data_IF_957141901813
#
_entry.id   IF_957141901813
#
_cell.length_a   1.000
_cell.length_b   1.000
_cell.length_c   1.000
_cell.angle_alpha   90.00
_cell.angle_beta   90.00
_cell.angle_gamma   90.00
#
_symmetry.space_group_name_H-M   'P 1'
#
loop_
_entity.id
_entity.type
_entity.pdbx_description
1 polymer ?
#
# COMPACT_ATOMS: atom_id res chain seq x y z
N UNK A 1 10.65 -48.25 -20.89
CA UNK A 1 10.77 -48.81 -18.86
C UNK A 1 9.59 -47.45 -19.33
N UNK A 2 8.67 -48.16 -18.57
CA UNK A 2 7.54 -47.51 -17.86
C UNK A 2 7.71 -47.10 -16.39
N UNK A 3 7.97 -45.80 -16.35
CA UNK A 3 8.61 -44.70 -15.28
C UNK A 3 7.34 -45.00 -14.37
N UNK A 4 7.42 -45.72 -13.07
CA UNK A 4 6.81 -45.77 -11.98
C UNK A 4 5.98 -44.92 -11.71
N UNK A 5 5.27 -44.35 -11.59
CA UNK A 5 4.85 -42.56 -10.93
C UNK A 5 3.81 -43.04 -10.16
N UNK A 6 3.62 -42.23 -9.21
CA UNK A 6 2.58 -42.06 -7.88
C UNK A 6 0.90 -42.59 -8.53
N UNK A 7 1.29 -41.47 -9.57
CA UNK A 7 -0.16 -41.36 -10.29
C UNK A 7 -0.10 -41.99 -11.47
N UNK A 8 -1.67 -42.45 -11.91
CA UNK A 8 -1.62 -43.03 -13.53
C UNK A 8 -1.80 -42.13 -14.70
N UNK A 9 -0.63 -40.79 -15.08
CA UNK A 9 -0.85 -39.62 -15.86
C UNK A 9 0.27 -40.34 -16.45
N UNK A 10 0.41 -39.53 -18.25
CA UNK A 10 1.57 -39.62 -18.84
C UNK A 10 1.55 -37.87 -18.64
N UNK A 11 2.81 -37.10 -19.06
CA UNK A 11 2.88 -35.66 -19.45
C UNK A 11 3.12 -35.37 -20.66
N UNK A 12 2.70 -34.39 -21.87
CA UNK A 12 2.73 -34.47 -22.52
C UNK A 12 2.79 -33.18 -23.21
N UNK A 13 3.18 -31.78 -24.24
CA UNK A 13 3.01 -30.91 -24.66
C UNK A 13 1.57 -30.70 -25.31
N UNK A 14 1.65 -29.44 -25.74
CA UNK A 14 0.35 -28.95 -26.07
C UNK A 14 0.79 -28.15 -27.15
N UNK A 15 -0.40 -28.04 -28.53
CA UNK A 15 0.26 -26.44 -29.50
C UNK A 15 -1.06 -25.88 -29.60
N UNK A 16 -2.08 -25.75 -28.51
CA UNK A 16 -3.03 -24.44 -28.00
C UNK A 16 -2.68 -23.52 -27.46
N UNK A 17 -2.57 -22.30 -27.70
CA UNK A 17 -2.89 -21.32 -27.00
C UNK A 17 -3.77 -21.18 -25.77
N UNK A 18 -2.52 -21.26 -24.55
CA UNK A 18 -3.22 -21.44 -23.33
C UNK A 18 -3.08 -20.36 -22.33
N UNK A 19 -3.67 -19.93 -21.29
CA UNK A 19 -3.05 -19.20 -20.34
C UNK A 19 -3.34 -19.94 -19.08
N UNK A 20 -2.29 -19.85 -18.14
CA UNK A 20 -2.81 -20.25 -16.80
C UNK A 20 -3.08 -19.13 -15.86
N UNK A 21 -3.37 -17.74 -16.83
CA UNK A 21 -3.74 -16.46 -15.84
C UNK A 21 -4.64 -16.02 -16.46
N UNK A 22 -5.63 -16.53 -16.90
CA UNK A 22 -7.05 -15.98 -17.49
C UNK A 22 -7.65 -14.57 -17.11
N UNK A 23 -7.82 -14.91 -15.56
CA UNK A 23 -7.82 -13.47 -14.95
C UNK A 23 -7.44 -12.19 -14.71
N UNK A 24 -5.86 -12.58 -15.02
CA UNK A 24 -5.14 -11.18 -15.05
C UNK A 24 -5.09 -10.15 -16.47
N UNK A 25 -5.99 -10.60 -17.33
CA UNK A 25 -6.39 -9.93 -18.78
C UNK A 25 -7.37 -9.08 -17.87
N UNK A 26 -8.12 -9.31 -16.84
CA UNK A 26 -9.63 -8.39 -16.15
C UNK A 26 -8.89 -7.04 -15.63
N UNK A 27 -7.64 -7.35 -14.72
CA UNK A 27 -6.19 -6.31 -13.94
C UNK A 27 -5.68 -5.82 -15.44
N UNK A 28 -5.67 -6.26 -16.56
CA UNK A 28 -4.69 -5.83 -17.78
C UNK A 28 -5.92 -4.47 -18.00
N UNK A 29 -6.94 -4.76 -18.60
CA UNK A 29 -8.37 -3.70 -18.40
C UNK A 29 -9.00 -2.84 -17.73
N UNK A 30 -8.77 -3.31 -16.68
CA UNK A 30 -8.65 -2.22 -15.36
C UNK A 30 -7.56 -1.10 -15.78
N UNK A 31 -6.40 -1.72 -15.66
CA UNK A 31 -5.28 -0.84 -15.60
C UNK A 31 -5.12 0.00 -16.96
N UNK A 32 -5.99 -0.40 -18.15
CA UNK A 32 -5.95 0.95 -19.23
C UNK A 32 -7.24 0.98 -19.26
N UNK A 33 -8.00 1.10 -18.58
CA UNK A 33 -9.09 1.56 -18.26
C UNK A 33 -9.06 2.63 -17.53
N UNK A 34 -8.28 3.18 -16.91
CA UNK A 34 -8.10 3.65 -15.68
C UNK A 34 -6.63 4.37 -16.03
N UNK A 35 -6.27 4.12 -17.01
CA UNK A 35 -4.87 5.29 -18.13
C UNK A 35 -3.72 4.75 -17.65
N UNK A 36 -3.37 3.69 -17.12
CA UNK A 36 -2.11 3.45 -16.90
C UNK A 36 -0.94 4.12 -17.78
N UNK A 37 -1.13 3.53 -18.98
CA UNK A 37 -0.61 3.46 -20.11
C UNK A 37 -0.37 5.10 -20.60
N UNK A 38 -1.37 5.57 -20.86
CA UNK A 38 -1.57 6.99 -21.32
C UNK A 38 -0.61 8.34 -20.22
N UNK A 39 -1.04 7.90 -19.42
CA UNK A 39 -0.07 8.30 -17.84
C UNK A 39 1.68 8.54 -18.04
N UNK A 40 1.73 6.43 -17.93
CA UNK A 40 3.11 6.81 -18.00
C UNK A 40 3.99 7.22 -19.08
N UNK A 41 3.30 7.35 -20.32
CA UNK A 41 3.36 7.55 -21.57
C UNK A 41 3.74 9.38 -21.63
N UNK A 42 2.79 9.85 -20.75
CA UNK A 42 3.08 11.31 -21.17
C UNK A 42 4.29 11.65 -19.70
N UNK A 43 3.83 10.78 -18.58
CA UNK A 43 4.57 11.89 -17.37
C UNK A 43 6.45 11.11 -17.30
N UNK A 44 6.38 10.13 -18.21
CA UNK A 44 7.94 9.54 -17.66
C UNK A 44 8.69 10.10 -19.16
N UNK A 45 10.01 9.71 -18.66
CA UNK A 45 11.29 10.06 -19.50
C UNK A 45 11.07 8.93 -21.35
N UNK A 46 10.85 9.30 -22.21
CA UNK A 46 10.99 8.72 -23.44
C UNK A 46 12.36 7.44 -23.55
N UNK A 47 12.47 6.58 -23.85
CA UNK A 47 12.78 5.80 -24.29
C UNK A 47 14.60 6.18 -24.53
N UNK A 48 15.23 5.54 -24.42
CA UNK A 48 16.74 6.27 -24.62
C UNK A 48 17.19 6.31 -25.88
N UNK A 49 16.85 5.45 -26.71
CA UNK A 49 17.00 5.15 -28.46
C UNK A 49 16.19 4.66 -29.03
N UNK A 50 16.05 4.72 -30.33
CA UNK A 50 14.73 4.08 -31.24
C UNK A 50 14.36 2.51 -31.18
N UNK A 51 15.00 2.06 -30.37
CA UNK A 51 14.86 0.30 -30.12
C UNK A 51 14.91 0.22 -28.58
N UNK A 52 14.11 1.23 -27.59
CA UNK A 52 13.76 1.20 -26.21
C UNK A 52 12.40 1.09 -26.58
N UNK A 53 11.54 0.29 -24.95
CA UNK A 53 10.36 0.13 -24.87
C UNK A 53 10.13 1.37 -24.56
N UNK A 54 9.13 1.76 -24.57
CA UNK A 54 8.00 2.78 -24.22
C UNK A 54 7.93 2.83 -22.84
N UNK A 55 8.03 4.06 -22.16
CA UNK A 55 7.34 3.52 -20.76
C UNK A 55 6.29 3.04 -19.98
N UNK A 56 5.34 2.88 -20.91
CA UNK A 56 3.72 2.68 -20.77
C UNK A 56 4.53 0.86 -20.55
N UNK A 57 5.18 0.10 -21.68
CA UNK A 57 5.74 -0.60 -21.89
C UNK A 57 6.47 -1.73 -20.64
N UNK A 58 6.99 -1.02 -20.25
CA UNK A 58 8.05 -1.01 -18.71
C UNK A 58 7.34 -1.08 -17.97
N UNK A 59 6.46 0.22 -17.43
CA UNK A 59 5.58 -0.37 -16.25
C UNK A 59 4.11 -1.25 -16.04
N UNK A 60 4.20 -1.22 -17.18
CA UNK A 60 2.55 -1.94 -17.42
C UNK A 60 3.22 -3.66 -17.21
N UNK A 61 4.50 -3.85 -17.54
CA UNK A 61 4.80 -5.35 -17.81
C UNK A 61 5.32 -5.69 -16.36
N UNK A 62 5.66 -4.42 -15.00
CA UNK A 62 5.81 -4.93 -13.89
C UNK A 62 4.83 -4.50 -13.04
N UNK A 63 3.86 -3.78 -13.40
CA UNK A 63 2.47 -3.81 -12.34
C UNK A 63 1.99 -5.32 -12.48
N UNK A 64 1.41 -5.61 -13.96
CA UNK A 64 0.84 -7.20 -13.90
C UNK A 64 1.84 -8.14 -13.62
N UNK A 65 3.20 -8.14 -13.79
CA UNK A 65 4.12 -9.10 -13.20
C UNK A 65 3.87 -9.20 -11.73
N UNK A 66 3.93 -7.83 -11.01
CA UNK A 66 3.33 -7.96 -9.66
C UNK A 66 1.87 -8.11 -9.16
N UNK A 67 0.99 -8.04 -10.50
CA UNK A 67 -0.14 -7.87 -9.84
C UNK A 67 -0.70 -9.89 -10.01
N UNK A 68 -0.23 -10.15 -11.16
CA UNK A 68 0.15 -11.90 -11.33
C UNK A 68 0.79 -12.75 -10.32
N UNK A 69 1.55 -12.31 -9.38
CA UNK A 69 2.40 -13.15 -8.29
C UNK A 69 3.88 -13.28 -8.37
N UNK A 70 4.68 -12.13 -9.21
CA UNK A 70 5.83 -12.32 -9.63
C UNK A 70 6.48 -11.23 -7.93
N UNK A 71 7.77 -11.46 -8.35
CA UNK A 71 8.47 -11.17 -6.98
C UNK A 71 9.94 -10.94 -7.65
N UNK A 72 10.17 -11.17 -8.82
CA UNK A 72 11.43 -10.97 -9.18
C UNK A 72 11.34 -10.14 -10.26
N UNK A 73 12.14 -8.96 -11.02
CA UNK A 73 12.35 -8.80 -12.48
C UNK A 73 12.40 -10.13 -13.29
N UNK A 74 13.11 -11.12 -12.67
CA UNK A 74 13.44 -12.73 -13.54
C UNK A 74 11.75 -13.23 -13.91
N UNK A 75 10.69 -12.97 -13.22
CA UNK A 75 9.83 -13.39 -13.19
C UNK A 75 9.02 -12.87 -14.61
N UNK A 76 9.35 -11.54 -14.83
CA UNK A 76 8.63 -11.53 -16.20
C UNK A 76 8.88 -12.48 -17.27
N UNK A 77 9.63 -13.01 -17.22
CA UNK A 77 9.69 -14.02 -18.30
C UNK A 77 8.26 -15.50 -18.47
N UNK A 78 8.08 -15.24 -17.47
CA UNK A 78 6.63 -16.21 -16.87
C UNK A 78 5.63 -15.79 -18.14
N UNK A 79 5.56 -14.14 -17.81
CA UNK A 79 4.61 -13.74 -18.46
C UNK A 79 4.67 -13.40 -20.03
N UNK A 80 5.86 -13.37 -20.10
CA UNK A 80 6.30 -13.74 -21.79
C UNK A 80 6.05 -14.55 -22.39
N UNK A 81 6.17 -16.22 -21.42
CA UNK A 81 6.12 -17.14 -21.83
C UNK A 81 4.51 -17.62 -21.97
N UNK A 82 3.80 -16.94 -21.00
CA UNK A 82 2.38 -16.75 -21.76
C UNK A 82 1.38 -16.01 -22.74
N UNK A 83 1.67 -17.20 -23.85
CA UNK A 83 1.45 -16.93 -25.35
C UNK A 83 -0.28 -16.21 -24.95
N UNK A 84 -1.14 -17.09 -24.92
CA UNK A 84 -2.27 -16.80 -24.41
C UNK A 84 -2.60 -15.14 -23.43
N UNK A 85 -1.70 -15.33 -22.49
CA UNK A 85 -1.85 -14.24 -21.71
C UNK A 85 -1.54 -12.60 -23.19
N UNK A 86 -0.61 -13.24 -23.66
CA UNK A 86 0.44 -11.93 -24.40
C UNK A 86 -0.54 -11.32 -25.59
N UNK A 87 -1.81 -12.91 -26.44
CA UNK A 87 -2.31 -12.54 -27.43
C UNK A 87 -3.78 -11.53 -26.56
N UNK A 88 -4.03 -11.80 -25.21
CA UNK A 88 -5.11 -11.73 -24.54
C UNK A 88 -5.21 -9.36 -24.36
N UNK A 89 -3.84 -9.61 -23.68
CA UNK A 89 -3.23 -7.86 -23.95
C UNK A 89 -3.12 -7.06 -25.03
N UNK A 90 -2.67 -7.95 -26.53
CA UNK A 90 -2.58 -7.54 -27.24
C UNK A 90 -0.87 -6.78 -27.32
N UNK A 91 -0.16 -7.62 -26.78
CA UNK A 91 1.49 -7.44 -26.38
C UNK A 91 2.09 -8.20 -27.79
N UNK A 92 2.93 -8.00 -28.16
CA UNK A 92 4.17 -9.03 -29.12
C UNK A 92 5.29 -8.66 -28.17
N UNK A 93 5.48 -7.63 -27.34
CA UNK A 93 7.30 -7.96 -26.55
C UNK A 93 6.20 -7.37 -25.13
N UNK A 94 7.54 -8.31 -24.03
CA UNK A 94 7.31 -7.87 -22.41
C UNK A 94 9.19 -7.65 -22.57
N UNK A 95 9.40 -6.69 -22.00
CA UNK A 95 10.71 -6.24 -21.29
C UNK A 95 11.80 -7.13 -20.68
N UNK A 96 12.98 -7.58 -21.24
CA UNK A 96 13.79 -9.01 -19.82
C UNK A 96 13.99 -8.07 -18.80
N UNK A 97 13.92 -8.84 -17.86
CA UNK A 97 14.66 -8.47 -16.58
C UNK A 97 15.63 -7.63 -16.41
N UNK A 98 16.89 -7.48 -17.18
CA UNK A 98 18.36 -6.95 -17.48
C UNK A 98 18.20 -5.58 -17.96
N UNK A 99 16.75 -5.40 -18.85
CA UNK A 99 16.54 -3.79 -19.62
C UNK A 99 15.58 -3.31 -18.20
N UNK A 100 14.73 -4.01 -17.71
CA UNK A 100 14.08 -3.19 -16.68
C UNK A 100 14.94 -2.54 -15.70
N UNK A 101 16.22 -3.93 -15.23
CA UNK A 101 17.19 -3.43 -14.27
C UNK A 101 18.14 -2.00 -14.50
N UNK A 102 18.18 -1.63 -16.27
CA UNK A 102 19.04 -1.04 -16.36
C UNK A 102 17.85 0.77 -16.89
N UNK A 103 16.92 0.65 -17.42
CA UNK A 103 15.73 1.24 -17.34
C UNK A 103 15.72 2.28 -15.77
N UNK A 104 15.29 1.26 -14.13
CA UNK A 104 15.00 1.44 -13.58
C UNK A 104 16.57 2.48 -12.46
N UNK A 105 17.50 2.02 -12.93
CA UNK A 105 18.56 2.55 -12.58
C UNK A 105 18.74 4.01 -13.12
N UNK A 106 19.02 3.76 -14.77
CA UNK A 106 18.60 5.23 -15.75
C UNK A 106 17.83 5.97 -15.19
N UNK A 107 15.97 6.00 -15.04
CA UNK A 107 15.41 6.46 -14.63
C UNK A 107 15.44 7.12 -13.13
N UNK A 108 15.62 6.30 -12.23
CA UNK A 108 16.11 7.02 -11.10
C UNK A 108 17.49 7.64 -10.29
N UNK A 109 17.94 7.98 -11.22
CA UNK A 109 19.57 8.46 -10.90
C UNK A 109 19.45 10.09 -10.58
N UNK A 110 20.02 10.25 -9.38
CA UNK A 110 19.98 11.46 -9.12
C UNK A 110 21.07 12.65 -9.88
N UNK A 111 21.17 12.11 -10.35
CA UNK A 111 22.26 12.93 -11.25
C UNK A 111 21.63 13.56 -12.11
N UNK A 112 20.77 12.88 -12.95
CA UNK A 112 19.62 13.67 -14.07
C UNK A 112 18.20 14.07 -13.30
N UNK A 113 18.38 14.32 -11.75
CA UNK A 113 16.80 14.64 -11.08
C UNK A 113 16.13 13.51 -10.94
N UNK A 114 16.07 12.28 -11.39
CA UNK A 114 15.25 11.31 -10.78
C UNK A 114 13.99 11.00 -11.76
N UNK A 115 13.87 11.32 -13.42
CA UNK A 115 12.83 11.79 -13.90
C UNK A 115 11.70 10.51 -13.82
N UNK A 116 12.21 9.27 -13.45
CA UNK A 116 11.24 8.15 -13.08
C UNK A 116 10.33 8.30 -11.92
N UNK A 117 10.82 8.94 -10.90
CA UNK A 117 10.17 9.33 -9.36
C UNK A 117 9.35 10.37 -9.66
N UNK A 118 9.70 11.33 -10.20
CA UNK A 118 8.72 12.29 -10.72
C UNK A 118 8.05 12.32 -11.15
N UNK A 119 7.86 11.35 -12.41
CA UNK A 119 6.69 10.94 -13.07
C UNK A 119 5.95 9.89 -12.71
N UNK A 120 6.42 8.91 -12.08
CA UNK A 120 5.55 7.90 -11.37
C UNK A 120 4.88 8.74 -10.06
N UNK A 121 5.29 9.85 -9.52
CA UNK A 121 4.62 10.72 -8.33
C UNK A 121 3.29 11.21 -9.34
N UNK A 122 3.31 11.75 -10.47
CA UNK A 122 2.48 12.30 -11.45
C UNK A 122 2.17 10.78 -11.48
N UNK A 123 1.96 10.43 -12.33
CA UNK A 123 1.04 9.04 -12.85
C UNK A 123 0.34 8.39 -11.60
N UNK A 124 0.94 8.10 -10.07
CA UNK A 124 0.35 7.74 -8.76
C UNK A 124 -0.84 8.41 -8.55
N UNK A 125 -0.42 9.90 -8.45
CA UNK A 125 -1.76 11.37 -7.91
C UNK A 125 -2.74 11.08 -9.17
N UNK A 126 -2.90 10.64 -10.20
CA UNK A 126 -3.49 10.45 -11.71
C UNK A 126 -4.51 9.46 -11.52
N UNK A 127 -3.83 8.09 -11.05
CA UNK A 127 -4.45 7.34 -10.70
C UNK A 127 -5.20 7.37 -9.73
N UNK A 128 -4.66 7.94 -8.37
CA UNK A 128 -5.35 8.42 -7.34
C UNK A 128 -6.75 9.65 -7.14
N UNK A 129 -6.51 10.21 -8.10
CA UNK A 129 -7.69 11.22 -8.53
C UNK A 129 -8.91 10.29 -9.00
N UNK A 130 -8.55 9.12 -9.99
CA UNK A 130 -9.24 8.53 -10.98
C UNK A 130 -10.11 7.60 -10.06
N UNK A 131 -9.61 7.34 -9.22
CA UNK A 131 -10.10 6.05 -8.19
C UNK A 131 -11.35 6.96 -7.00
N UNK A 132 -10.71 7.91 -6.55
CA UNK A 132 -11.21 8.95 -5.35
C UNK A 132 -12.41 10.12 -5.63
N UNK A 133 -12.54 10.08 -7.03
CA UNK A 133 -13.03 10.58 -7.64
C UNK A 133 -14.70 10.10 -7.64
N UNK A 134 -14.78 8.65 -7.78
CA UNK A 134 -15.47 7.73 -7.68
C UNK A 134 -16.17 7.15 -6.22
N UNK A 135 -15.37 7.08 -5.48
CA UNK A 135 -15.68 6.07 -3.97
C UNK A 135 -16.61 7.18 -3.28
N UNK A 136 -16.95 8.32 -3.52
CA UNK A 136 -17.63 9.03 -3.10
C UNK A 136 -17.86 9.59 -1.58
N UNK A 137 -16.39 9.47 -1.21
CA UNK A 137 -16.20 10.20 0.28
C UNK A 137 -15.42 11.38 -0.41
N UNK A 138 -15.50 12.37 0.64
CA UNK A 138 -15.03 13.73 0.80
C UNK A 138 -13.58 13.62 2.05
N UNK A 139 -14.09 13.18 3.07
CA UNK A 139 -13.30 13.43 4.41
C UNK A 139 -12.02 12.20 4.35
N UNK A 140 -11.14 11.99 5.01
CA UNK A 140 -10.36 10.96 4.88
C UNK A 140 -9.74 10.61 6.40
N UNK A 141 -9.17 9.46 7.04
CA UNK A 141 -8.56 9.66 7.83
C UNK A 141 -6.97 9.34 7.10
N UNK A 142 -5.90 10.15 7.22
CA UNK A 142 -4.84 9.21 7.18
C UNK A 142 -3.91 8.71 8.00
N UNK A 143 -3.57 7.59 7.83
CA UNK A 143 -2.81 6.63 8.58
C UNK A 143 -1.20 6.72 7.65
N UNK A 144 -0.21 7.05 8.38
CA UNK A 144 0.99 7.59 8.27
C UNK A 144 1.83 6.33 9.24
N UNK A 145 2.73 5.81 8.53
CA UNK A 145 3.88 4.41 8.60
C UNK A 145 4.88 4.59 8.22
N UNK A 146 6.25 4.48 9.02
CA UNK A 146 7.24 3.60 8.27
C UNK A 146 7.52 2.24 8.47
N UNK A 147 7.88 1.81 7.62
CA UNK A 147 8.18 -0.27 7.13
C UNK A 147 9.05 -0.25 6.51
N UNK A 148 9.66 -1.22 7.67
CA UNK A 148 11.36 -1.73 7.25
C UNK A 148 11.32 -3.01 5.73
N UNK A 149 12.18 -2.92 5.36
CA UNK A 149 12.49 -3.41 3.99
C UNK A 149 13.58 -4.11 4.31
N UNK A 150 14.08 -5.01 4.75
CA UNK A 150 15.59 -5.47 4.95
C UNK A 150 16.06 -6.38 3.49
N UNK A 151 17.12 -5.95 3.81
CA UNK A 151 17.83 -6.57 1.81
C UNK A 151 19.22 -6.60 2.14
N UNK A 152 20.06 -7.07 1.64
CA UNK A 152 21.77 -7.05 1.58
C UNK A 152 21.80 -6.70 0.22
N UNK A 153 21.53 -5.08 0.22
CA UNK A 153 21.90 -4.35 -1.29
C UNK A 153 23.21 -3.62 -0.95
N UNK A 154 24.03 -3.21 -2.45
CA UNK A 154 24.78 -2.64 -1.98
C UNK A 154 24.79 -1.30 -1.19
N UNK A 155 23.90 -0.68 -1.44
CA UNK A 155 23.59 1.02 -1.00
C UNK A 155 22.91 0.87 0.43
N UNK A 156 21.95 -0.46 0.69
CA UNK A 156 21.38 -0.93 1.88
C UNK A 156 22.30 -0.52 3.13
N UNK A 157 21.51 0.64 4.16
CA UNK A 157 22.30 0.87 5.15
C UNK A 157 21.33 0.70 6.41
N UNK A 158 22.53 -0.13 7.42
CA UNK A 158 21.66 -0.66 9.09
C UNK A 158 20.73 0.57 8.92
N UNK A 159 19.31 -0.15 9.73
CA UNK A 159 18.13 0.43 10.12
C UNK A 159 18.51 0.42 11.66
N UNK A 160 17.59 0.89 12.43
CA UNK A 160 17.82 1.10 13.98
C UNK A 160 17.31 -0.16 14.73
N UNK A 161 17.01 -1.05 14.20
CA UNK A 161 16.65 -2.64 14.42
C UNK A 161 17.83 -3.21 14.08
N UNK A 162 18.94 -3.25 13.37
CA UNK A 162 20.02 -3.43 13.30
C UNK A 162 20.45 -4.41 12.29
N UNK A 163 19.14 -4.68 11.10
CA UNK A 163 19.27 -4.94 9.66
C UNK A 163 19.74 -4.28 8.83
N UNK A 164 20.21 -4.68 7.68
CA UNK A 164 20.22 -3.82 6.18
C UNK A 164 19.42 -3.73 5.74
N UNK A 165 18.68 -2.49 5.33
CA UNK A 165 17.62 -2.51 4.41
C UNK A 165 17.53 -0.77 4.04
N UNK A 166 16.20 -0.42 3.97
CA UNK A 166 15.12 0.69 3.69
C UNK A 166 14.53 0.78 4.60
N UNK A 167 14.00 2.33 4.97
CA UNK A 167 12.79 2.49 6.07
C UNK A 167 11.73 3.32 5.01
N UNK A 168 11.28 2.92 4.05
CA UNK A 168 10.30 3.85 3.36
C UNK A 168 9.22 4.55 4.51
N UNK A 169 8.24 5.71 4.16
CA UNK A 169 7.41 5.67 4.92
C UNK A 169 6.46 5.79 4.02
N UNK A 170 5.05 5.27 4.07
CA UNK A 170 3.92 5.28 3.45
C UNK A 170 2.61 5.70 3.97
N UNK A 171 1.79 6.68 3.66
CA UNK A 171 0.38 7.41 4.13
C UNK A 171 -0.62 6.59 2.87
N UNK A 172 -1.22 6.06 4.28
CA UNK A 172 -2.81 5.90 3.75
C UNK A 172 -4.01 6.11 3.58
N UNK A 173 -4.81 6.40 3.09
CA UNK A 173 -6.37 6.76 3.17
C UNK A 173 -6.84 5.47 3.47
N UNK A 174 -7.54 5.53 5.06
CA UNK A 174 -8.24 4.82 5.64
C UNK A 174 -9.68 4.00 5.25
N UNK A 175 -10.33 5.14 4.76
CA UNK A 175 -11.80 4.54 3.89
C UNK A 175 -11.62 3.94 2.58
N UNK A 176 -10.43 4.54 1.87
CA UNK A 176 -10.04 3.84 0.34
C UNK A 176 -8.78 4.04 1.00
N UNK A 177 -8.33 2.78 1.13
CA UNK A 177 -6.55 1.66 1.37
C UNK A 177 -5.89 2.18 0.49
N UNK A 178 -5.74 3.08 -0.44
CA UNK A 178 -4.91 3.98 -1.26
C UNK A 178 -3.81 4.21 -0.64
N UNK A 179 -2.65 3.85 -0.68
CA UNK A 179 -1.35 5.03 -0.59
C UNK A 179 -1.26 6.22 -1.35
N UNK A 180 -1.55 7.21 -0.65
CA UNK A 180 -1.77 8.57 -1.48
C UNK A 180 -0.01 9.23 -1.19
N UNK A 181 0.73 8.75 -0.85
CA UNK A 181 2.47 9.10 -1.03
C UNK A 181 3.08 8.28 0.21
N UNK A 182 4.52 8.20 -0.65
CA UNK A 182 5.62 6.94 0.06
C UNK A 182 6.46 8.13 -0.23
N UNK A 183 7.63 7.78 0.47
CA UNK A 183 8.27 7.90 0.65
C UNK A 183 9.86 6.93 0.81
N UNK A 184 10.31 6.79 0.00
CA UNK A 184 11.22 5.88 0.16
C UNK A 184 12.53 6.43 1.02
N UNK A 185 13.20 5.72 1.58
CA UNK A 185 14.01 6.10 2.52
C UNK A 185 15.31 4.89 3.10
N UNK A 186 16.43 5.63 2.92
CA UNK A 186 17.41 4.94 3.42
C UNK A 186 17.43 3.76 4.95
N UNK A 187 17.84 2.86 5.16
CA UNK A 187 18.01 2.35 5.93
C UNK A 187 18.10 3.22 7.46
N UNK A 188 18.86 3.97 7.78
CA UNK A 188 19.42 4.92 8.48
C UNK A 188 18.27 6.03 9.27
N UNK A 189 17.33 6.19 8.00
CA UNK A 189 16.61 7.14 8.64
C UNK A 189 15.42 6.89 9.72
N UNK A 190 15.87 7.45 10.41
CA UNK A 190 14.60 7.35 11.33
C UNK A 190 13.21 7.25 11.37
N UNK A 191 12.32 6.43 11.61
CA UNK A 191 10.92 6.22 11.48
C UNK A 191 10.43 8.00 11.74
N UNK A 192 10.95 8.63 12.78
CA UNK A 192 10.43 9.82 13.62
C UNK A 192 10.89 11.39 12.32
N UNK A 193 12.12 11.15 11.74
CA UNK A 193 12.47 11.65 10.99
C UNK A 193 11.34 12.59 9.79
N UNK A 194 10.98 13.85 10.01
CA UNK A 194 10.21 14.48 8.12
C UNK A 194 8.76 13.88 8.46
N UNK A 195 8.16 14.15 9.78
CA UNK A 195 6.55 13.58 9.94
C UNK A 195 5.79 14.70 9.45
N UNK A 196 6.51 15.82 9.82
CA UNK A 196 5.06 17.27 9.73
C UNK A 196 5.50 17.56 7.57
N UNK A 197 6.60 16.88 7.73
CA UNK A 197 6.78 17.55 5.61
C UNK A 197 6.11 16.38 5.16
N UNK A 198 6.24 15.17 5.69
CA UNK A 198 5.64 13.86 5.05
C UNK A 198 3.97 14.39 4.74
N UNK A 199 3.34 14.71 6.19
CA UNK A 199 1.65 14.72 6.33
C UNK A 199 1.39 16.43 5.22
N UNK A 200 2.65 17.19 4.98
CA UNK A 200 2.18 18.05 3.83
C UNK A 200 2.18 17.83 2.43
N UNK A 201 3.36 16.90 2.49
CA UNK A 201 2.97 15.98 1.23
C UNK A 201 2.15 14.96 0.49
N UNK A 202 1.18 14.55 1.42
CA UNK A 202 0.18 13.77 2.07
C UNK A 202 -1.12 14.47 1.39
N UNK A 203 -1.26 15.64 1.79
CA UNK A 203 -2.13 16.67 1.94
C UNK A 203 -2.25 17.44 1.03
N UNK A 204 -1.14 18.00 -0.17
CA UNK A 204 -0.68 18.36 -1.45
C UNK A 204 -1.24 17.32 -1.96
N UNK A 205 -1.28 15.94 -2.42
CA UNK A 205 -1.95 15.12 -3.15
C UNK A 205 -3.16 14.47 -3.20
N UNK A 206 -4.12 15.42 -2.09
CA UNK A 206 -5.09 14.92 -2.18
C UNK A 206 -5.60 15.51 -3.23
N UNK A 207 -6.72 14.86 -4.26
CA UNK A 207 -7.71 15.33 -4.96
C UNK A 207 -8.23 16.55 -5.02
N UNK A 208 -8.79 17.20 -5.89
CA UNK A 208 -10.00 18.70 -5.57
C UNK A 208 -11.19 17.98 -4.54
N UNK A 209 -11.42 18.77 -3.72
CA UNK A 209 -12.71 18.32 -3.17
C UNK A 209 -12.55 16.68 -2.05
N UNK A 210 -11.13 16.90 -1.96
CA UNK A 210 -10.94 15.86 -0.74
C UNK A 210 -10.40 16.35 -0.20
N UNK A 211 -10.28 15.63 1.28
CA UNK A 211 -9.29 16.50 2.50
C UNK A 211 -9.45 15.36 3.45
N UNK A 212 -8.11 15.32 3.92
CA UNK A 212 -7.48 14.51 5.36
C UNK A 212 -8.07 15.71 6.55
N UNK A 213 -9.35 14.85 7.24
CA UNK A 213 -10.02 15.48 8.48
C UNK A 213 -9.49 14.96 9.26
N UNK A 214 -8.99 13.31 9.52
CA UNK A 214 -8.64 12.91 10.50
C UNK A 214 -6.94 12.34 10.53
N UNK A 215 -6.20 12.00 10.93
CA UNK A 215 -4.79 11.66 11.51
C UNK A 215 -4.68 10.46 12.29
N UNK A 216 -3.70 9.63 12.09
CA UNK A 216 -3.56 8.65 12.75
C UNK A 216 -2.15 7.93 12.87
N UNK A 217 -0.89 7.72 14.18
CA UNK A 217 0.01 7.47 13.42
C UNK A 217 0.77 6.58 14.81
N UNK A 218 1.71 6.36 14.61
CA UNK A 218 2.31 5.65 16.01
C UNK A 218 3.27 7.09 16.78
N UNK A 219 4.05 6.71 17.65
CA UNK A 219 4.99 7.38 18.74
C UNK A 219 5.90 8.05 17.82
N UNK A 220 6.39 7.89 16.67
CA UNK A 220 7.15 8.44 15.71
C UNK A 220 6.43 9.81 15.34
N UNK A 221 5.17 9.65 15.38
CA UNK A 221 4.86 11.04 14.92
C UNK A 221 4.27 12.13 16.23
N UNK A 222 5.15 11.58 17.33
CA UNK A 222 4.56 12.46 18.76
C UNK A 222 5.51 13.58 18.37
N UNK A 223 5.19 14.24 18.08
CA UNK A 223 5.99 15.46 17.97
C UNK A 223 5.39 17.12 17.62
N UNK A 224 5.81 17.62 18.05
CA UNK A 224 5.17 19.55 18.43
C UNK A 224 5.01 20.11 16.94
N UNK A 225 6.07 20.16 16.24
CA UNK A 225 5.93 20.81 14.65
C UNK A 225 4.39 20.10 13.97
N UNK A 226 4.36 18.76 14.05
CA UNK A 226 3.15 17.87 13.54
C UNK A 226 1.56 18.28 13.86
N UNK A 227 1.85 18.72 15.62
CA UNK A 227 0.88 18.46 16.53
C UNK A 227 0.49 20.13 15.96
N UNK A 228 1.12 21.09 15.78
CA UNK A 228 0.67 22.73 15.80
C UNK A 228 0.53 22.04 14.18
N UNK A 229 0.81 21.76 13.74
CA UNK A 229 0.20 21.97 11.94
C UNK A 229 -1.04 21.27 11.41
N UNK A 230 -1.33 19.62 12.65
CA UNK A 230 -2.77 19.41 12.39
C UNK A 230 -3.59 20.31 13.58
N UNK A 231 -3.42 21.08 14.10
CA UNK A 231 -3.94 22.08 14.85
C UNK A 231 -4.67 23.30 13.54
N UNK A 232 -3.94 23.76 13.22
CA UNK A 232 -3.58 24.71 11.83
C UNK A 232 -4.39 24.49 10.98
N UNK A 233 -4.45 23.25 10.58
CA UNK A 233 -5.13 22.59 9.69
C UNK A 233 -6.75 22.16 10.29
N UNK A 234 -6.54 22.32 11.25
CA UNK A 234 -8.03 21.82 11.82
C UNK A 234 -8.10 20.39 11.81
N UNK A 235 -7.54 19.39 11.56
CA UNK A 235 -7.27 18.03 11.57
C UNK A 235 -7.74 17.60 12.92
N UNK A 236 -8.28 16.69 13.02
CA UNK A 236 -8.27 15.74 13.96
C UNK A 236 -7.37 14.27 14.28
N UNK A 237 -6.39 14.59 15.37
CA UNK A 237 -6.05 13.12 15.64
C UNK A 237 -5.91 12.88 16.86
N UNK A 238 -5.41 10.99 16.52
CA UNK A 238 -4.95 10.27 17.66
C UNK A 238 -3.99 10.11 17.85
N UNK A 239 -2.52 10.05 18.50
CA UNK A 239 -1.18 9.28 18.32
C UNK A 239 -0.26 9.14 19.68
N UNK A 240 -0.11 7.82 19.49
CA UNK A 240 0.19 7.02 20.06
C UNK A 240 1.48 8.47 21.16
N UNK A 241 1.41 8.89 22.29
CA UNK A 241 2.47 9.37 22.81
C UNK A 241 3.56 8.65 23.31
N UNK A 242 4.58 8.94 23.09
CA UNK A 242 6.45 8.62 23.31
C UNK A 242 5.97 9.08 24.88
N UNK A 243 6.64 7.84 25.55
CA UNK A 243 6.63 7.31 27.14
C UNK A 243 8.17 7.62 27.81
N UNK A 244 8.19 9.36 27.47
CA UNK A 244 9.01 10.35 28.09
C UNK A 244 9.01 10.58 29.63
N UNK A 245 9.74 11.21 29.90
CA UNK A 245 9.66 11.78 31.56
C UNK A 245 8.51 12.85 31.70
N UNK A 246 8.20 13.60 30.99
CA UNK A 246 6.84 14.68 30.79
C UNK A 246 5.88 13.56 31.10
N UNK A 247 5.16 12.67 29.59
CA UNK A 247 4.60 11.95 30.02
C UNK A 247 4.56 10.92 31.08
N UNK A 248 5.82 10.47 31.46
CA UNK A 248 5.56 9.51 32.66
C UNK A 248 4.93 10.18 33.95
N UNK A 249 5.68 11.56 34.30
CA UNK A 249 5.28 12.23 35.13
C UNK A 249 3.49 12.64 35.19
N UNK A 250 3.05 13.14 34.21
CA UNK A 250 1.77 13.43 33.80
C UNK A 250 1.06 11.89 33.99
N UNK A 251 1.36 10.83 33.96
CA UNK A 251 0.07 9.64 33.92
C UNK A 251 0.67 9.31 35.46
N UNK A 252 1.85 9.91 36.40
CA UNK A 252 1.89 9.29 37.81
C UNK A 252 1.16 10.86 38.65
N UNK A 253 0.40 11.63 37.93
CA UNK A 253 -0.24 12.66 38.59
C UNK A 253 -1.92 11.94 38.55
N UNK A 254 -1.91 11.42 37.89
CA UNK A 254 -3.67 10.95 38.42
C UNK A 254 -3.58 9.99 39.43
N UNK A 255 -4.90 10.39 40.08
CA UNK A 255 -5.36 9.68 41.10
C UNK A 255 -6.05 8.68 40.77
N UNK A 256 -5.84 7.99 41.75
CA UNK A 256 -6.18 6.43 41.70
C UNK A 256 -8.16 6.62 41.47
N UNK A 257 -8.87 7.64 42.00
CA UNK A 257 -10.55 7.31 41.40
C UNK A 257 -10.70 7.56 40.27
N UNK A 258 -9.38 8.46 39.95
CA UNK A 258 -9.85 9.23 38.15
C UNK A 258 -9.79 7.60 37.24
N UNK A 259 -8.80 6.89 37.52
CA UNK A 259 -8.85 5.62 36.72
C UNK A 259 -10.09 4.25 36.98
N UNK A 260 -10.81 4.10 35.72
CA UNK A 260 -11.45 3.41 35.38
C UNK A 260 -11.97 2.42 34.71
N UNK A 261 -12.14 1.25 35.09
CA UNK A 261 -12.56 0.57 34.04
C UNK A 261 -13.91 1.14 32.84
N UNK A 262 -13.78 0.63 31.66
CA UNK A 262 -14.48 1.08 30.56
C UNK A 262 -15.67 -0.21 30.57
N UNK A 263 -15.61 -1.27 30.90
CA UNK A 263 -16.71 -2.70 31.16
C UNK A 263 -15.96 -3.27 32.01
N UNK A 264 -16.72 -3.96 32.64
CA UNK A 264 -16.90 -4.46 34.20
C UNK A 264 -16.10 -5.63 33.59
N UNK A 265 -14.79 -6.26 34.20
CA UNK A 265 -13.90 -6.99 34.02
C UNK A 265 -12.96 -7.32 32.97
N UNK A 266 -12.97 -6.39 32.44
CA UNK A 266 -12.15 -6.19 30.85
C UNK A 266 -10.42 -6.41 31.17
N UNK A 267 -10.31 -6.12 32.16
CA UNK A 267 -8.72 -6.44 32.40
C UNK A 267 -7.98 -4.82 32.38
N UNK A 268 -8.42 -4.16 32.22
CA UNK A 268 -7.98 -2.69 31.99
C UNK A 268 -8.85 -1.81 32.56
N UNK A 269 -7.75 -0.87 32.97
CA UNK A 269 -8.18 0.83 33.66
C UNK A 269 -7.97 1.91 32.24
N UNK A 270 -8.75 3.61 32.10
CA UNK A 270 -9.07 3.98 31.53
C UNK A 270 -8.88 5.45 32.36
N UNK A 271 -7.74 6.46 31.77
CA UNK A 271 -7.84 7.95 32.39
C UNK A 271 -7.10 9.00 31.62
N UNK A 272 -7.49 9.96 32.02
CA UNK A 272 -7.04 11.28 30.70
C UNK A 272 -6.71 12.27 31.55
N UNK A 273 -5.89 13.16 30.97
CA UNK A 273 -5.24 14.04 31.48
C UNK A 273 -5.05 15.33 30.53
N UNK A 274 -4.71 16.08 30.76
CA UNK A 274 -4.16 17.52 29.91
C UNK A 274 -2.50 17.57 30.26
N UNK A 275 -2.31 17.61 28.34
CA UNK A 275 -1.03 17.42 28.42
C UNK A 275 0.04 18.40 27.20
N UNK A 276 1.05 19.08 27.20
CA UNK A 276 1.90 19.99 26.33
C UNK A 276 3.21 19.15 26.35
N UNK A 277 3.75 19.12 24.88
CA UNK A 277 5.26 19.40 25.01
C UNK A 277 5.81 20.89 24.64
N UNK A 278 6.53 21.02 24.89
CA UNK A 278 7.55 22.53 25.07
C UNK A 278 7.36 23.55 24.14
N UNK A 279 7.37 22.46 23.00
CA UNK A 279 6.82 23.58 21.78
C UNK A 279 5.18 23.36 20.86
N UNK A 280 4.47 22.82 21.54
CA UNK A 280 2.70 23.12 21.24
C UNK A 280 2.44 24.04 21.39
N UNK A 281 1.79 24.86 20.40
CA UNK A 281 1.38 26.24 20.49
C UNK A 281 -0.25 25.84 21.50
N UNK A 282 -0.89 24.64 22.04
CA UNK A 282 -2.07 24.16 22.26
C UNK A 282 -1.69 23.21 23.06
N UNK A 283 -2.17 22.59 24.54
CA UNK A 283 -2.31 21.39 24.94
C UNK A 283 -3.14 20.61 24.08
N UNK A 284 -2.86 19.61 24.84
CA UNK A 284 -3.87 18.49 23.97
C UNK A 284 -4.58 17.51 24.93
N UNK A 285 -5.33 16.58 24.81
CA UNK A 285 -6.41 15.25 25.76
C UNK A 285 -4.64 14.65 25.44
N UNK A 286 -4.78 13.68 26.83
CA UNK A 286 -3.75 12.65 26.93
C UNK A 286 -4.84 11.76 27.65
N UNK A 287 -5.26 10.07 26.58
CA UNK A 287 -5.93 9.61 26.97
C UNK A 287 -4.85 8.27 27.37
N UNK A 288 -5.03 7.70 28.71
CA UNK A 288 -4.17 6.79 28.79
C UNK A 288 -4.97 5.38 29.36
N UNK A 289 -4.81 4.14 29.10
CA UNK A 289 -4.84 2.48 29.13
C UNK A 289 -3.62 2.29 30.38
N UNK A 290 -4.10 1.85 30.44
CA UNK A 290 -3.61 0.80 32.18
C UNK A 290 -3.82 -0.62 32.42
N UNK A 291 -2.59 -1.39 32.32
CA UNK A 291 -2.70 -3.06 32.41
C UNK A 291 -1.99 -3.58 33.22
N UNK A 292 -2.52 -4.38 34.31
CA UNK A 292 -1.64 -4.91 35.22
C UNK A 292 -0.71 -5.88 34.75
N UNK A 293 0.32 -5.69 35.28
CA UNK A 293 1.60 -6.59 34.42
C UNK A 293 1.32 -8.14 34.95
N UNK A 294 1.57 -8.99 34.32
CA UNK A 294 1.70 -10.50 34.95
C UNK A 294 2.92 -10.69 35.70
N UNK A 295 2.68 -11.54 36.52
CA UNK A 295 3.60 -11.75 38.00
C UNK A 295 4.81 -12.01 37.55
N UNK A 296 5.89 -12.38 36.20
CA UNK A 296 6.65 -12.83 36.29
C UNK A 296 7.37 -11.36 35.38
N UNK A 297 6.93 -10.55 34.95
CA UNK A 297 7.25 -9.02 34.10
C UNK A 297 7.48 -7.85 34.91
N UNK A 298 6.69 -8.01 36.72
CA UNK A 298 6.67 -7.76 37.72
C UNK A 298 8.20 -7.19 38.15
N UNK A 299 9.15 -8.54 38.29
CA UNK A 299 10.87 -8.27 38.94
C UNK A 299 11.85 -8.01 37.78
N UNK A 300 11.15 -7.57 36.62
CA UNK A 300 12.61 -7.09 35.65
C UNK A 300 12.27 -5.31 35.83
N UNK A 301 10.97 -4.86 35.66
CA UNK A 301 10.81 -3.19 35.60
C UNK A 301 10.26 -2.89 36.91
N UNK A 302 10.11 -3.24 38.09
CA UNK A 302 9.50 -2.64 39.39
C UNK A 302 8.13 -1.94 39.26
N UNK A 303 7.70 -1.54 38.00
CA UNK A 303 6.15 -0.85 38.00
C UNK A 303 5.31 -2.05 37.87
N UNK A 304 4.08 -1.67 38.42
CA UNK A 304 3.11 -2.84 38.53
C UNK A 304 1.93 -2.86 37.35
N UNK A 305 1.81 -1.61 36.32
CA UNK A 305 1.33 -1.25 35.28
C UNK A 305 2.14 -0.89 34.48
N UNK A 306 1.41 -1.87 32.78
CA UNK A 306 1.87 -1.94 31.47
C UNK A 306 0.88 0.11 31.35
N UNK A 307 1.59 0.67 30.97
CA UNK A 307 0.79 2.32 30.28
C UNK A 307 0.70 2.80 28.72
N UNK A 308 -0.18 2.70 27.85
CA UNK A 308 -0.92 2.90 26.89
C UNK A 308 -1.25 4.11 26.61
N UNK A 309 -0.46 5.37 26.39
CA UNK A 309 -1.24 6.62 25.74
C UNK A 309 -1.45 7.32 24.52
N UNK A 310 -2.19 7.99 24.35
CA UNK A 310 -2.91 8.41 23.18
C UNK A 310 -3.01 9.66 23.08
N UNK A 311 -2.58 10.60 22.76
CA UNK A 311 -2.70 12.21 22.44
C UNK A 311 -3.48 12.62 21.20
N UNK A 312 -4.61 13.45 21.70
CA UNK A 312 -5.61 13.46 20.98
C UNK A 312 -6.33 15.37 20.92
N UNK A 313 -6.51 15.51 19.90
CA UNK A 313 -7.55 17.13 20.11
C UNK A 313 -8.59 16.74 20.36
N UNK A 314 -9.36 15.67 20.39
CA UNK A 314 -10.87 15.56 20.38
C UNK A 314 -11.33 16.22 21.60
N UNK A 315 -12.43 17.06 21.81
CA UNK A 315 -12.86 16.84 23.24
C UNK A 315 -13.65 15.80 24.19
N UNK A 316 -13.78 15.61 25.39
CA UNK A 316 -15.05 14.76 25.61
C UNK A 316 -16.46 14.46 25.05
N UNK A 317 -16.76 15.33 24.44
CA UNK A 317 -17.95 15.82 24.03
C UNK A 317 -18.01 14.96 22.84
N UNK A 318 -17.21 15.28 21.83
CA UNK A 318 -16.88 15.07 20.64
C UNK A 318 -16.69 13.12 20.60
N UNK A 319 -15.78 12.86 21.19
CA UNK A 319 -15.10 11.66 21.52
C UNK A 319 -14.91 11.22 23.22
N UNK A 320 -15.51 9.97 23.49
CA UNK A 320 -14.89 9.69 25.26
C UNK A 320 -13.76 9.66 24.80
N UNK A 321 -13.12 8.98 26.77
CA UNK A 321 -11.57 8.41 26.37
C UNK A 321 -12.06 7.29 25.52
N UNK A 322 -12.88 5.96 26.12
CA UNK A 322 -12.83 5.03 25.33
C UNK A 322 -13.02 4.60 23.96
N UNK A 323 -13.92 5.77 23.08
CA UNK A 323 -14.28 5.77 22.08
C UNK A 323 -12.51 6.44 20.98
N UNK A 324 -11.86 7.58 21.71
CA UNK A 324 -10.56 8.18 21.30
C UNK A 324 -10.07 6.93 21.09
N UNK A 325 -9.22 5.49 22.12
CA UNK A 325 -8.73 4.63 21.90
C UNK A 325 -9.33 3.46 21.20
N UNK A 326 -11.01 3.58 21.39
CA UNK A 326 -11.10 2.14 19.67
C UNK A 326 -10.54 2.86 18.27
N UNK A 327 -10.87 4.32 18.11
CA UNK A 327 -10.71 4.87 16.90
C UNK A 327 -8.94 5.10 16.71
N UNK A 328 -8.19 5.18 18.16
CA UNK A 328 -6.28 4.91 17.58
C UNK A 328 -6.47 3.62 16.96
N UNK A 329 -7.30 2.94 18.10
CA UNK A 329 -6.44 1.00 17.15
C UNK A 329 -7.01 0.43 16.23
N UNK A 330 -8.00 1.36 15.95
CA UNK A 330 -7.94 0.88 13.97
C UNK A 330 -7.05 1.12 12.89
N UNK A 331 -5.94 2.17 13.76
CA UNK A 331 -4.35 2.33 13.15
C UNK A 331 -4.08 0.55 12.53
N UNK A 332 -4.57 -0.24 13.44
CA UNK A 332 -3.88 -1.18 13.51
C UNK A 332 -4.10 -1.83 12.02
N UNK A 333 -5.22 -1.36 10.79
CA UNK A 333 -5.32 -1.89 9.58
C UNK A 333 -4.55 -1.37 8.80
N UNK A 334 -3.77 -0.15 8.83
CA UNK A 334 -2.02 -0.10 8.66
C UNK A 334 -1.75 -1.07 8.15
N UNK A 335 -1.08 -1.73 9.18
CA UNK A 335 -0.16 -2.62 9.23
C UNK A 335 -0.69 -4.02 8.62
N UNK A 336 -2.19 -3.99 8.34
CA UNK A 336 -2.65 -4.88 7.26
C UNK A 336 -2.76 -4.00 5.86
N UNK A 337 -2.50 -2.75 5.40
CA UNK A 337 -2.18 -2.13 4.10
C UNK A 337 -0.51 -2.28 3.77
N UNK A 338 0.28 -2.74 4.59
CA UNK A 338 2.00 -2.57 4.80
C UNK A 338 2.14 -4.44 4.29
N UNK A 339 1.05 -4.68 4.90
CA UNK A 339 1.50 -6.05 4.45
C UNK A 339 0.78 -6.23 3.27
N UNK A 340 -0.06 -6.48 3.06
CA UNK A 340 -0.54 -6.33 1.51
C UNK A 340 0.56 -5.84 0.57
N UNK A 341 1.14 -4.38 1.02
CA UNK A 341 1.99 -3.59 -0.19
C UNK A 341 3.62 -4.70 0.19
N UNK A 342 3.95 -5.22 0.86
CA UNK A 342 5.21 -5.88 1.34
C UNK A 342 4.76 -7.37 0.40
N UNK A 343 4.07 -7.80 1.52
CA UNK A 343 3.94 -9.24 0.84
C UNK A 343 3.12 -9.82 -0.18
N UNK A 344 2.00 -8.99 -0.21
CA UNK A 344 0.81 -9.17 -1.06
C UNK A 344 1.40 -8.51 -2.67
N UNK A 345 1.73 -7.30 -3.27
CA UNK A 345 2.07 -7.22 -4.07
C UNK A 345 4.28 -7.46 -4.22
N UNK A 346 4.94 -7.36 -3.15
CA UNK A 346 6.28 -8.50 -3.35
C UNK A 346 6.80 -7.00 -3.20
N UNK A 347 6.84 -5.75 -2.23
CA UNK A 347 7.26 -4.54 -2.14
C UNK A 347 8.76 -5.26 -0.84
N UNK A 348 8.85 -6.55 -0.47
CA UNK A 348 9.61 -6.33 0.74
C UNK A 348 11.09 -6.99 0.32
N UNK A 349 10.88 -7.22 -1.31
CA UNK A 349 12.16 -7.69 -2.66
C UNK A 349 12.62 -6.25 -3.12
N UNK A 350 13.80 -5.81 -3.36
CA UNK A 350 14.58 -4.78 -4.03
C UNK A 350 15.27 -5.78 -4.79
N UNK A 351 14.83 -5.09 -6.29
CA UNK A 351 15.37 -5.94 -7.34
C UNK A 351 17.27 -5.23 -7.46
N UNK A 352 17.03 -4.23 -7.37
CA UNK A 352 18.72 -3.84 -7.86
C UNK A 352 19.79 -3.14 -6.29
N UNK A 353 20.96 -2.99 -7.20
CA UNK A 353 21.89 -2.32 -5.74
C UNK A 353 22.19 -1.26 -5.68
N UNK A 354 21.40 -0.44 -6.49
CA UNK A 354 21.22 0.99 -6.19
C UNK A 354 20.30 1.80 -5.38
N UNK A 355 20.56 2.23 -4.33
CA UNK A 355 18.68 2.54 -3.58
C UNK A 355 17.66 3.57 -4.85
N UNK A 356 18.38 4.22 -5.38
CA UNK A 356 17.82 5.18 -5.93
C UNK A 356 16.41 4.34 -7.09
N UNK A 357 17.52 3.07 -7.39
CA UNK A 357 16.37 1.98 -8.67
C UNK A 357 15.50 1.75 -7.66
N UNK A 358 16.25 0.97 -6.65
CA UNK A 358 14.84 0.69 -5.92
C UNK A 358 13.48 1.19 -5.55
N UNK A 359 14.01 2.87 -5.06
CA UNK A 359 12.80 3.89 -5.11
C UNK A 359 11.84 3.85 -6.17
N UNK A 360 12.43 3.86 -7.67
CA UNK A 360 11.11 3.73 -8.40
C UNK A 360 10.72 2.39 -8.42
N UNK A 361 11.57 1.36 -8.03
CA UNK A 361 10.38 -0.13 -8.14
C UNK A 361 9.58 -0.02 -7.27
N UNK A 362 9.72 -0.15 -6.06
CA UNK A 362 9.05 0.44 -4.58
C UNK A 362 7.61 1.54 -5.29
N UNK A 363 7.95 2.54 -5.90
CA UNK A 363 6.60 3.52 -6.42
C UNK A 363 6.21 2.40 -7.72
N UNK A 364 6.46 1.72 -8.04
CA UNK A 364 5.87 1.18 -9.45
C UNK A 364 4.57 -0.22 -8.46
N UNK A 365 5.71 -0.74 -7.72
CA UNK A 365 4.69 -1.58 -6.94
C UNK A 365 3.44 -0.55 -5.63
N UNK A 366 3.82 0.47 -5.56
CA UNK A 366 2.69 1.38 -4.96
C UNK A 366 1.32 1.66 -5.77
N UNK A 367 2.08 2.10 -6.69
CA UNK A 367 1.20 2.07 -8.31
C UNK A 367 0.25 0.75 -8.25
N UNK A 368 0.87 -0.24 -8.43
CA UNK A 368 0.39 -1.59 -8.55
C UNK A 368 -0.73 -1.96 -7.44
N UNK A 369 -0.47 -1.41 -5.90
CA UNK A 369 -0.94 -2.12 -5.37
C UNK A 369 -2.03 -1.24 -5.39
N UNK A 370 -2.19 0.66 -5.20
CA UNK A 370 -3.55 1.32 -5.60
C UNK A 370 -4.32 1.04 -6.78
N UNK A 371 -3.63 0.07 -8.00
CA UNK A 371 -5.01 -0.37 -9.09
C UNK A 371 -5.36 -1.18 -8.65
N UNK A 372 -4.66 -1.99 -7.68
CA UNK A 372 -5.63 -3.12 -7.22
C UNK A 372 -6.91 -2.81 -6.36
N UNK A 373 -6.17 -2.11 -5.21
CA UNK A 373 -7.77 -1.67 -4.52
C UNK A 373 -8.52 -0.60 -5.62
N UNK A 374 -8.03 0.55 -6.63
CA UNK A 374 -9.44 0.47 -7.11
C UNK A 374 -9.78 -0.53 -8.31
N UNK A 375 -9.02 -1.72 -8.92
CA UNK A 375 -10.04 -2.66 -9.23
C UNK A 375 -11.10 -3.12 -8.82
N UNK A 376 -10.67 -3.37 -7.34
CA UNK A 376 -11.77 -4.48 -5.94
C UNK A 376 -12.72 -3.30 -6.02
N UNK A 377 -13.02 -1.76 -5.87
CA UNK A 377 -13.79 -0.56 -5.53
C UNK A 377 -14.27 -0.09 -6.60
N UNK A 378 -13.76 0.15 -7.65
CA UNK A 378 -14.22 0.15 -8.90
C UNK A 378 -15.28 -0.65 -9.98
N UNK A 379 -14.44 -1.81 -10.01
CA UNK A 379 -14.51 -3.16 -10.67
C UNK A 379 -15.52 -4.16 -10.50
N UNK A 380 -15.57 -4.84 -9.13
CA UNK A 380 -15.74 -6.34 -8.61
C UNK A 380 -16.50 -5.83 -7.85
N UNK A 381 -17.87 -6.57 -7.33
CA UNK A 381 -18.65 -6.74 -6.30
C UNK A 381 -17.99 -6.07 -4.95
N UNK A 382 -19.00 -5.72 -4.28
CA UNK A 382 -18.68 -5.48 -2.24
C UNK A 382 -17.86 -6.19 -2.21
N UNK A 383 -18.84 -7.96 -2.11
CA UNK A 383 -18.02 -8.97 -1.48
C UNK A 383 -16.93 -9.03 -1.78
N UNK A 384 -15.89 -8.71 -2.86
CA UNK A 384 -14.49 -8.87 -2.91
C UNK A 384 -13.67 -7.61 -2.36
N UNK A 385 -14.13 -6.85 -1.95
CA UNK A 385 -13.31 -5.54 -1.77
C UNK A 385 -12.42 -5.43 -0.59
N UNK A 386 -12.72 -6.39 0.21
CA UNK A 386 -11.97 -7.32 1.65
C UNK A 386 -11.35 -8.06 1.48
N UNK A 387 -11.19 -8.83 0.05
CA UNK A 387 -9.87 -9.79 0.00
C UNK A 387 -8.85 -9.24 -0.72
N UNK A 388 -7.51 -10.40 -0.20
CA UNK A 388 -6.57 -9.66 -0.45
C UNK A 388 -5.88 -10.17 -1.91
N UNK A 389 -4.63 -9.67 -2.06
CA UNK A 389 -4.42 -9.77 -3.29
C UNK A 389 -3.99 -11.43 -3.68
N UNK A 390 -3.72 -11.84 -2.66
CA UNK A 390 -2.98 -13.69 -2.64
C UNK A 390 -4.61 -14.41 -2.59
N UNK A 391 -5.55 -14.55 -2.01
CA UNK A 391 -6.96 -14.48 -2.13
C UNK A 391 -7.47 -14.57 -3.56
N UNK A 392 -7.13 -13.56 -4.15
CA UNK A 392 -7.95 -12.90 -5.55
C UNK A 392 -6.88 -13.66 -6.46
N UNK A 393 -5.99 -13.76 -6.91
CA UNK A 393 -4.68 -14.81 -7.32
C UNK A 393 -5.83 -16.16 -7.71
N UNK A 394 -5.53 -16.56 -6.49
CA UNK A 394 -6.22 -17.78 -6.18
C UNK A 394 -7.39 -18.20 -7.30
N UNK A 395 -8.37 -17.40 -6.59
CA UNK A 395 -9.98 -17.66 -7.13
C UNK A 395 -9.99 -16.77 -8.11
N UNK A 396 -9.23 -15.75 -9.01
CA UNK A 396 -9.78 -14.97 -9.73
C UNK A 396 -8.54 -15.08 -11.13
N UNK A 397 -7.32 -15.05 -10.89
CA UNK A 397 -6.08 -14.86 -11.68
C UNK A 397 -5.66 -15.73 -12.12
N UNK A 398 -5.68 -16.60 -11.31
CA UNK A 398 -5.09 -18.43 -11.63
C UNK A 398 -6.50 -19.08 -12.37
N UNK A 399 -6.93 -18.60 -13.64
CA UNK A 399 -7.68 -19.67 -14.08
C UNK A 399 -7.46 -19.60 -15.25
N UNK A 400 -7.35 -20.95 -15.88
CA UNK A 400 -6.60 -21.15 -17.04
C UNK A 400 -7.62 -21.30 -17.88
N UNK A 401 -7.70 -20.85 -19.33
CA UNK A 401 -8.00 -20.27 -20.22
C UNK A 401 -7.79 -20.80 -21.25
N UNK A 402 -8.45 -21.00 -22.66
CA UNK A 402 -8.07 -21.16 -24.15
C UNK A 402 -8.07 -20.18 -24.97
N UNK A 403 -7.33 -19.69 -25.98
CA UNK A 403 -8.17 -18.69 -26.30
C UNK A 403 -7.53 -19.43 -28.15
N UNK A 404 -8.94 -18.67 -29.02
CA UNK A 404 -9.58 -19.66 -29.66
C UNK A 404 -9.44 -18.28 -30.64
N UNK A 405 -9.40 -18.56 -32.00
CA UNK A 405 -10.46 -17.42 -33.20
C UNK A 405 -11.50 -17.99 -34.12
N UNK A 406 -12.62 -17.09 -33.65
CA UNK A 406 -14.12 -17.40 -33.90
C UNK A 406 -14.64 -16.12 -34.89
N UNK A 407 -14.90 -16.26 -36.00
CA UNK A 407 -15.06 -14.81 -36.95
C UNK A 407 -14.21 -13.95 -36.77
N UNK A 408 -13.09 -14.25 -36.90
CA UNK A 408 -12.14 -12.91 -37.21
C UNK A 408 -11.93 -12.22 -35.25
N UNK A 409 -12.71 -12.95 -34.50
CA UNK A 409 -12.48 -12.45 -33.23
C UNK A 409 -11.79 -13.48 -32.47
N UNK A 410 -11.07 -12.70 -31.29
CA UNK A 410 -10.45 -13.44 -29.90
C UNK A 410 -10.98 -13.47 -29.10
N UNK A 411 -11.52 -15.30 -28.95
CA UNK A 411 -12.35 -15.84 -27.83
C UNK A 411 -11.54 -16.43 -26.78
N UNK A 412 -11.86 -15.80 -25.56
CA UNK A 412 -11.22 -16.69 -24.44
C UNK A 412 -12.29 -17.81 -23.54
N UNK A 413 -12.01 -18.71 -23.71
CA UNK A 413 -12.71 -19.78 -23.32
C UNK A 413 -11.46 -20.18 -21.81
N UNK A 414 -12.64 -20.18 -20.51
CA UNK A 414 -12.27 -20.07 -19.57
C UNK A 414 -12.61 -21.37 -18.78
N UNK A 415 -11.73 -21.91 -18.04
CA UNK A 415 -12.34 -23.47 -17.27
C UNK A 415 -13.28 -22.81 -16.45
N UNK A 416 -14.51 -22.36 -15.83
CA UNK A 416 -15.32 -21.72 -14.67
C UNK A 416 -16.47 -22.25 -14.76
N UNK A 417 -17.16 -21.74 -14.14
CA UNK A 417 -18.54 -21.93 -14.28
C UNK A 417 -19.76 -21.01 -14.52
N UNK A 418 -20.93 -20.71 -15.04
CA UNK A 418 -21.67 -19.61 -15.60
C UNK A 418 -21.48 -18.33 -14.75
N UNK A 419 -21.73 -19.12 -13.06
CA UNK A 419 -21.66 -17.56 -12.13
C UNK A 419 -20.46 -17.08 -12.37
N UNK A 420 -19.38 -17.38 -12.13
CA UNK A 420 -17.75 -17.04 -12.52
C UNK A 420 -17.84 -16.30 -14.08
N UNK A 421 -18.52 -17.03 -14.89
CA UNK A 421 -18.50 -16.14 -15.98
C UNK A 421 -19.11 -15.30 -16.28
N UNK A 422 -20.38 -14.76 -15.61
CA UNK A 422 -20.92 -13.56 -15.61
C UNK A 422 -20.82 -12.67 -14.69
N UNK A 423 -19.70 -12.98 -13.47
CA UNK A 423 -19.05 -12.16 -12.72
C UNK A 423 -17.79 -11.41 -13.84
N UNK A 424 -17.25 -12.36 -14.10
CA UNK A 424 -15.93 -11.90 -14.98
C UNK A 424 -16.87 -11.21 -16.49
N UNK A 425 -17.67 -10.80 -17.38
CA UNK A 425 -18.28 -10.28 -17.91
C UNK A 425 -18.70 -8.81 -17.48
N UNK A 426 -19.16 -8.79 -15.68
CA UNK A 426 -19.55 -7.58 -15.13
C UNK A 426 -18.53 -6.76 -14.89
N UNK A 427 -17.38 -7.64 -14.25
CA UNK A 427 -16.05 -6.80 -14.14
C UNK A 427 -15.49 -5.96 -15.19
N UNK A 428 -15.73 -6.51 -16.75
CA UNK A 428 -14.74 -6.28 -17.92
C UNK A 428 -16.27 -5.21 -18.36
N UNK A 429 -17.95 -5.20 -18.62
CA UNK A 429 -18.30 -4.05 -18.73
C UNK A 429 -18.01 -2.53 -17.82
N UNK A 430 -17.83 -2.88 -16.65
CA UNK A 430 -17.28 -2.00 -15.36
C UNK A 430 -15.66 -1.27 -16.18
N UNK A 431 -15.13 -2.02 -16.33
CA UNK A 431 -13.69 -1.72 -16.73
C UNK A 431 -13.73 -1.03 -18.72
N UNK A 432 -14.53 -1.19 -18.73
CA UNK A 432 -15.00 -0.62 -20.32
C UNK A 432 -15.58 1.04 -20.18
N UNK A 433 -16.68 0.85 -19.16
CA UNK A 433 -17.10 2.25 -18.68
C UNK A 433 -16.18 3.17 -18.21
N UNK A 434 -15.31 2.47 -17.65
CA UNK A 434 -13.66 3.20 -17.35
C UNK A 434 -13.21 4.23 -18.23
N UNK A 435 -12.40 3.23 -19.17
CA UNK A 435 -11.85 3.62 -20.00
C UNK A 435 -12.93 4.30 -21.48
N UNK A 436 -14.15 4.50 -21.27
CA UNK A 436 -15.17 5.84 -22.05
C UNK A 436 -15.27 6.84 -21.45
N UNK A 437 -15.24 6.75 -20.22
CA UNK A 437 -15.19 8.54 -19.40
C UNK A 437 -14.13 8.67 -18.23
N UNK A 438 -12.57 8.79 -19.17
CA UNK A 438 -11.42 9.18 -18.35
C UNK A 438 -11.38 10.26 -17.60
N UNK A 439 -12.09 11.09 -17.35
CA UNK A 439 -12.03 12.84 -17.53
C UNK A 439 -13.56 12.41 -16.48
N UNK A 440 -13.86 11.81 -15.98
CA UNK A 440 -14.71 11.52 -14.88
C UNK A 440 -14.89 12.16 -13.41
#
# INVERSE_FOLDING_TARGET
MIQQTVFPFKMDTTKETLTAHGGLALMAEFNHGIGLRELTDRYLPPPGSNRGFDPSVVVDSVVLMLQGGGRSLEDLRELKQDEGLMKLIGRDEIPGSGMVGDWLRRTGDPKIGQPGLIGLDHVRGKINERILKRDGITEYTLDADATGIFAEKADALFTYLGDKGYMPMVGYLYETPICIYDEFREGNVAPAFGQKVFYLECKRRMPVGKVIRYYRADSASYQAELFNQLEEDGVKYAITADQDKAVKSAIGLIQADQWKEPVRGCGYELAETVHCMEKTKKAFRLVIKREKRKQGELFEKGEPYFYHAVATNWSEEEKNTSEVLAWHNQRGQAENFNKELKNGIGMERMPCGQSYANAVFFRIGVIAYNLFIGFKRLACPESWVKQTIATFRWKMIQVAGRIVRHAGETVLKLMIDLEKLELFEAIRKKCFKLSSCPEG
#
